data_IF_154581059506
#
_entry.id   IF_154581059506
#
_cell.length_a   1.000
_cell.length_b   1.000
_cell.length_c   1.000
_cell.angle_alpha   90.00
_cell.angle_beta   90.00
_cell.angle_gamma   90.00
#
_symmetry.space_group_name_H-M   'P 1'
#
loop_
_entity.id
_entity.type
_entity.pdbx_description
1 polymer ?
#
# COMPACT_ATOMS: atom_id res chain seq x y z
N UNK A 1 37.02 -22.03 14.06
CA UNK A 1 37.28 -20.65 13.95
C UNK A 1 36.59 -20.24 13.18
N UNK A 2 35.81 -19.08 13.68
CA UNK A 2 34.36 -18.37 13.18
C UNK A 2 34.45 -17.01 13.29
N UNK A 3 34.80 -16.47 11.94
CA UNK A 3 34.61 -15.14 11.90
C UNK A 3 33.89 -14.61 10.33
N UNK A 4 32.78 -14.83 10.57
CA UNK A 4 32.04 -12.97 10.38
C UNK A 4 31.87 -12.84 8.81
N UNK A 5 31.10 -13.59 8.20
CA UNK A 5 30.04 -12.97 6.94
C UNK A 5 29.52 -11.38 7.49
N UNK A 6 30.61 -10.41 7.02
CA UNK A 6 30.04 -9.20 6.77
C UNK A 6 28.96 -9.35 6.04
N UNK A 7 27.88 -8.81 6.37
CA UNK A 7 26.29 -8.59 5.30
C UNK A 7 27.09 -7.85 4.71
N UNK A 8 27.42 -7.57 3.50
CA UNK A 8 27.54 -6.63 2.40
C UNK A 8 26.58 -5.49 2.62
N UNK A 9 26.49 -4.47 2.86
CA UNK A 9 26.06 -3.38 2.93
C UNK A 9 25.23 -3.19 1.91
N UNK A 10 23.77 -3.29 1.24
CA UNK A 10 23.30 -2.99 -0.14
C UNK A 10 22.88 -1.59 0.23
N UNK A 11 22.34 -0.97 -0.60
CA UNK A 11 21.68 0.49 -0.24
C UNK A 11 20.07 -0.12 0.34
N UNK A 12 20.12 -1.08 0.77
CA UNK A 12 18.56 -0.54 1.43
C UNK A 12 19.29 -1.76 2.83
N UNK A 13 18.06 -1.60 3.97
CA UNK A 13 17.97 -2.05 5.21
C UNK A 13 17.95 -3.57 4.79
N UNK A 14 18.70 -4.92 5.84
CA UNK A 14 18.58 -6.31 5.50
C UNK A 14 16.76 -6.42 5.52
N UNK A 15 15.57 -5.99 6.10
CA UNK A 15 14.57 -6.45 5.81
C UNK A 15 14.05 -5.83 5.20
N UNK A 16 13.85 -4.78 4.24
CA UNK A 16 13.18 -4.83 2.63
C UNK A 16 13.95 -5.79 1.86
N UNK A 17 15.32 -6.21 1.63
CA UNK A 17 16.04 -6.88 0.92
C UNK A 17 15.25 -8.44 1.58
N UNK A 18 14.92 -8.75 2.45
CA UNK A 18 14.80 -9.88 2.90
C UNK A 18 13.02 -10.24 1.96
N UNK A 19 12.28 -8.96 2.01
CA UNK A 19 10.49 -8.91 2.15
C UNK A 19 10.91 -8.89 0.11
N UNK A 20 11.75 -8.32 -0.39
CA UNK A 20 11.96 -8.67 -1.92
C UNK A 20 12.67 -10.07 -2.33
N UNK A 21 13.41 -10.65 -2.03
CA UNK A 21 13.78 -11.31 -1.88
C UNK A 21 12.69 -12.70 -2.06
N UNK A 22 11.96 -12.78 -0.99
CA UNK A 22 10.79 -13.37 -0.74
C UNK A 22 10.01 -13.54 -1.61
N UNK A 23 9.28 -11.97 -1.75
CA UNK A 23 8.83 -12.20 -3.24
C UNK A 23 8.89 -12.73 -4.55
N UNK A 24 9.94 -11.78 -4.56
CA UNK A 24 10.37 -12.19 -6.39
C UNK A 24 10.57 -13.83 -5.72
N UNK A 25 10.88 -14.82 -5.28
CA UNK A 25 10.95 -16.17 -5.50
C UNK A 25 9.62 -16.84 -5.11
N UNK A 26 8.39 -15.94 -4.61
CA UNK A 26 7.37 -16.97 -4.78
C UNK A 26 5.91 -16.60 -5.14
N UNK A 27 6.03 -14.99 -5.36
CA UNK A 27 4.86 -14.94 -6.03
C UNK A 27 4.37 -15.41 -7.46
N UNK A 28 4.56 -15.88 -7.86
CA UNK A 28 4.41 -16.92 -9.31
C UNK A 28 3.29 -18.13 -8.91
N UNK A 29 3.65 -18.38 -7.65
CA UNK A 29 3.06 -19.71 -7.11
C UNK A 29 2.26 -19.47 -5.87
N UNK A 30 2.33 -18.40 -5.00
CA UNK A 30 1.84 -17.47 -4.01
C UNK A 30 1.64 -16.82 -3.90
N UNK A 31 0.03 -16.21 -4.83
CA UNK A 31 -0.15 -14.37 -4.48
C UNK A 31 -0.29 -13.97 -3.14
N UNK A 32 -0.81 -14.82 -2.38
CA UNK A 32 -0.94 -14.49 -0.78
C UNK A 32 0.07 -13.46 -0.34
N UNK A 33 1.26 -13.47 -0.83
CA UNK A 33 2.80 -13.14 -0.41
C UNK A 33 2.52 -11.83 -0.55
N UNK A 34 1.64 -10.89 -1.52
CA UNK A 34 1.32 -9.78 -1.42
C UNK A 34 0.46 -9.13 -0.69
N UNK A 35 -0.07 -10.12 0.04
CA UNK A 35 -1.13 -9.44 0.98
C UNK A 35 -0.58 -9.37 2.73
N UNK A 36 -1.09 -8.04 3.18
CA UNK A 36 -0.43 -8.38 4.84
C UNK A 36 -1.72 -7.64 5.30
N UNK A 37 -2.32 -8.22 6.77
CA UNK A 37 -2.86 -7.45 7.58
C UNK A 37 -2.44 -5.93 8.27
N UNK A 38 -3.01 -5.53 7.93
CA UNK A 38 -3.13 -3.67 8.40
C UNK A 38 -4.01 -3.43 9.35
N UNK A 39 -3.45 -3.22 10.48
CA UNK A 39 -3.81 -2.62 11.98
C UNK A 39 -4.61 -1.40 11.92
N UNK A 40 -5.25 -0.94 12.08
CA UNK A 40 -5.32 0.58 12.50
C UNK A 40 -6.05 0.83 13.83
N UNK A 41 -6.62 2.18 14.31
CA UNK A 41 -7.29 2.19 15.41
C UNK A 41 -8.16 3.35 15.22
N UNK A 42 -9.44 3.36 16.28
CA UNK A 42 -10.20 4.49 16.21
C UNK A 42 -9.84 4.97 17.30
N UNK A 43 -9.87 6.38 17.99
CA UNK A 43 -9.38 6.82 19.08
C UNK A 43 -10.63 6.96 19.80
N UNK A 44 -10.31 6.89 21.33
CA UNK A 44 -11.24 6.52 22.44
C UNK A 44 -12.58 7.68 21.97
N UNK A 45 -13.70 7.31 21.99
CA UNK A 45 -15.19 8.31 21.96
C UNK A 45 -15.19 8.80 20.50
N UNK A 46 -14.54 8.27 19.87
CA UNK A 46 -14.79 8.42 17.91
C UNK A 46 -15.23 7.12 17.84
N UNK A 47 -16.67 7.22 16.98
CA UNK A 47 -17.50 5.89 15.89
C UNK A 47 -17.04 6.18 14.28
N UNK A 48 -16.83 5.89 14.06
CA UNK A 48 -16.64 5.25 12.23
C UNK A 48 -17.99 5.92 11.77
N UNK A 49 -19.23 5.56 12.43
CA UNK A 49 -20.58 5.91 12.02
C UNK A 49 -21.14 7.43 12.88
N UNK A 50 -20.30 7.92 13.24
CA UNK A 50 -21.37 9.32 13.97
C UNK A 50 -21.75 9.03 14.79
N UNK A 51 -21.74 8.15 15.56
CA UNK A 51 -22.07 7.79 16.95
C UNK A 51 -21.31 8.04 18.28
N UNK A 52 -21.72 8.25 19.32
CA UNK A 52 -20.79 8.20 20.68
C UNK A 52 -20.04 6.77 20.48
N UNK A 53 -18.41 7.03 20.23
CA UNK A 53 -17.48 5.60 20.19
C UNK A 53 -17.72 4.73 21.12
N UNK A 54 -16.89 3.95 21.77
CA UNK A 54 -16.42 3.34 23.32
C UNK A 54 -15.77 4.78 23.31
N UNK A 55 -15.44 4.27 25.03
CA UNK A 55 -14.96 4.90 25.67
C UNK A 55 -13.53 4.41 25.84
N UNK A 56 -12.82 3.58 24.93
CA UNK A 56 -11.35 3.05 24.61
C UNK A 56 -11.11 2.98 23.41
N UNK A 57 -10.24 3.19 22.80
CA UNK A 57 -9.15 2.93 21.23
C UNK A 57 -10.02 1.61 20.75
N UNK A 58 -10.50 1.84 19.69
CA UNK A 58 -10.77 0.29 18.94
C UNK A 58 -9.86 0.10 18.16
N UNK A 59 -9.17 -1.22 17.76
CA UNK A 59 -7.93 -1.53 16.46
C UNK A 59 -9.69 -2.08 15.92
N UNK A 60 -8.92 -1.88 14.27
CA UNK A 60 -9.48 -2.44 13.27
C UNK A 60 -8.40 -3.44 12.02
N UNK A 61 -8.29 -4.08 11.97
CA UNK A 61 -7.59 -5.00 10.92
C UNK A 61 -8.28 -5.90 9.36
N UNK A 62 -7.76 -5.76 8.69
CA UNK A 62 -7.99 -6.42 7.31
C UNK A 62 -6.96 -6.31 6.39
N UNK A 63 -7.19 -7.32 5.53
CA UNK A 63 -5.59 -7.64 4.68
C UNK A 63 -6.19 -6.34 3.64
N UNK A 64 -4.77 -5.61 2.94
CA UNK A 64 -4.46 -4.83 1.96
C UNK A 64 -3.34 -5.85 1.00
N UNK A 65 -3.04 -5.18 -0.12
CA UNK A 65 -2.57 -5.23 -1.22
C UNK A 65 -1.10 -4.75 -0.83
N UNK A 66 0.34 -5.31 -0.87
CA UNK A 66 1.09 -5.13 -1.12
C UNK A 66 1.71 -4.21 -2.90
N UNK A 67 2.16 -3.12 -2.92
CA UNK A 67 2.16 -2.31 -4.07
C UNK A 67 3.19 -1.54 -4.63
N UNK A 68 4.12 -2.26 -3.95
CA UNK A 68 5.90 -2.22 -3.85
C UNK A 68 6.49 -1.17 -3.25
N UNK A 69 7.62 -1.07 -2.84
CA UNK A 69 8.73 0.27 -2.98
C UNK A 69 8.22 1.24 -3.16
N UNK A 70 8.06 2.70 -2.49
CA UNK A 70 8.18 3.83 -3.49
C UNK A 70 9.44 4.07 -4.39
N UNK A 71 9.06 4.63 -5.27
CA UNK A 71 9.58 5.08 -7.08
C UNK A 71 10.05 3.60 -7.25
N UNK A 72 9.85 2.27 -6.93
CA UNK A 72 10.06 0.87 -7.77
C UNK A 72 9.22 0.55 -8.40
N UNK A 73 10.03 0.02 -9.21
CA UNK A 73 9.72 -0.71 -10.65
C UNK A 73 10.08 -2.30 -11.03
N UNK A 74 9.44 -3.22 -11.51
CA UNK A 74 10.17 -4.33 -11.93
C UNK A 74 11.31 -3.88 -12.96
N UNK A 75 12.68 -4.29 -13.15
CA UNK A 75 13.15 -4.88 -14.26
C UNK A 75 14.12 -5.36 -14.27
N UNK A 76 13.86 -5.96 -15.87
CA UNK A 76 14.68 -7.63 -15.71
C UNK A 76 16.24 -7.07 -15.78
N UNK A 77 16.54 -6.32 -16.49
CA UNK A 77 17.80 -5.42 -17.11
C UNK A 77 19.13 -4.98 -15.90
N UNK A 78 18.38 -5.22 -14.46
CA UNK A 78 18.81 -4.58 -13.43
C UNK A 78 19.44 -6.02 -12.06
N UNK A 79 20.87 -6.28 -11.87
CA UNK A 79 20.95 -7.27 -10.46
C UNK A 79 20.14 -7.37 -9.50
N UNK A 80 19.07 -6.33 -9.59
CA UNK A 80 18.06 -6.29 -7.98
C UNK A 80 16.97 -7.10 -8.51
N UNK A 81 16.48 -6.59 -9.76
CA UNK A 81 15.46 -6.73 -10.62
C UNK A 81 14.79 -5.81 -10.20
N UNK A 82 14.89 -4.56 -10.18
CA UNK A 82 14.12 -3.23 -9.69
C UNK A 82 15.27 -2.24 -10.12
N UNK A 83 14.79 -1.11 -11.00
CA UNK A 83 15.13 0.18 -11.00
C UNK A 83 14.07 1.12 -10.80
N UNK A 84 14.50 2.48 -10.14
CA UNK A 84 13.83 3.58 -9.80
C UNK A 84 12.47 4.12 -10.78
N UNK A 85 11.44 4.47 -10.65
CA UNK A 85 10.13 4.60 -11.39
C UNK A 85 10.43 5.58 -12.71
N UNK A 86 10.80 6.83 -11.51
CA UNK A 86 10.95 8.42 -11.30
C UNK A 86 12.57 8.37 -11.46
N UNK A 87 13.24 8.68 -13.19
CA UNK A 87 14.92 9.01 -13.18
C UNK A 87 15.40 10.02 -12.34
N UNK A 88 16.36 10.04 -11.66
CA UNK A 88 17.21 11.26 -10.85
C UNK A 88 16.81 11.04 -9.11
N UNK A 89 15.87 9.72 -8.87
CA UNK A 89 15.85 9.38 -7.72
C UNK A 89 15.82 7.82 -7.26
N UNK A 90 16.38 7.52 -6.22
CA UNK A 90 16.34 6.32 -5.46
C UNK A 90 15.38 5.25 -5.23
N UNK A 91 15.49 4.18 -5.00
CA UNK A 91 14.20 3.56 -4.47
C UNK A 91 13.94 3.38 -2.90
N UNK A 92 12.93 4.23 -2.09
CA UNK A 92 12.83 4.17 -0.50
C UNK A 92 12.60 2.46 -0.49
N UNK A 93 12.14 3.17 1.32
CA UNK A 93 11.70 1.73 2.06
C UNK A 93 10.86 1.87 2.51
N UNK A 94 9.70 3.23 1.47
CA UNK A 94 8.44 2.93 2.38
C UNK A 94 7.47 1.81 1.40
N UNK A 95 6.53 1.45 1.91
CA UNK A 95 5.47 0.53 1.13
C UNK A 95 4.32 1.19 0.81
N UNK A 96 4.18 0.75 -0.37
CA UNK A 96 3.14 0.87 -0.83
C UNK A 96 2.21 0.34 -1.05
N UNK A 97 0.97 0.85 -0.39
CA UNK A 97 -0.78 0.24 -0.56
C UNK A 97 -1.86 1.12 -1.35
N UNK A 98 -2.68 0.92 -1.76
CA UNK A 98 -3.51 1.78 -2.27
C UNK A 98 -5.58 1.35 -1.14
N UNK A 99 -6.08 2.79 -1.35
CA UNK A 99 -7.48 2.78 -0.57
C UNK A 99 -8.49 3.65 -2.10
N UNK A 100 -9.74 3.24 -1.33
CA UNK A 100 -10.60 4.11 -1.63
C UNK A 100 -10.46 5.44 -0.42
N UNK A 101 -10.41 6.82 -0.81
CA UNK A 101 -10.22 7.59 0.26
C UNK A 101 -11.54 7.94 0.59
N UNK A 102 -12.43 7.19 0.50
CA UNK A 102 -13.36 7.30 1.51
C UNK A 102 -14.03 6.20 2.16
N UNK A 103 -12.58 5.48 2.20
CA UNK A 103 -12.86 4.11 3.14
C UNK A 103 -13.12 4.31 4.52
N UNK A 104 -13.69 3.97 5.72
CA UNK A 104 -13.32 3.64 6.96
C UNK A 104 -11.91 3.90 7.55
N UNK A 105 -10.87 3.03 6.84
CA UNK A 105 -9.26 3.00 7.22
C UNK A 105 -9.27 4.41 7.15
N UNK A 106 -9.14 4.90 6.21
CA UNK A 106 -8.58 6.46 5.34
C UNK A 106 -9.12 7.58 6.77
N UNK A 107 -10.41 7.38 6.99
CA UNK A 107 -10.77 8.14 8.30
C UNK A 107 -10.34 7.23 9.34
N UNK A 108 -9.83 6.44 9.95
CA UNK A 108 -9.63 5.92 11.54
C UNK A 108 -7.23 6.54 10.91
N UNK A 109 -7.26 6.59 9.82
CA UNK A 109 -5.74 7.29 9.96
C UNK A 109 -5.05 8.85 9.81
N UNK A 110 -6.45 9.50 9.55
CA UNK A 110 -6.66 10.46 9.72
C UNK A 110 -6.82 11.06 11.23
N UNK A 111 -7.42 10.32 12.20
CA UNK A 111 -8.01 10.88 13.50
C UNK A 111 -6.70 9.65 14.70
N UNK A 112 -5.96 8.85 13.88
CA UNK A 112 -4.72 8.35 14.65
C UNK A 112 -3.61 8.88 13.92
N UNK A 113 -3.47 9.79 13.68
CA UNK A 113 -2.17 10.70 13.18
C UNK A 113 -1.74 10.02 12.01
N UNK A 114 -1.84 8.57 11.40
CA UNK A 114 -0.99 7.95 10.44
C UNK A 114 -0.77 6.90 11.02
N UNK A 115 -0.82 6.67 12.84
CA UNK A 115 0.04 5.16 13.40
C UNK A 115 -0.95 3.77 12.38
N UNK A 116 0.05 2.94 12.26
CA UNK A 116 -0.66 1.26 11.70
C UNK A 116 0.17 0.54 11.87
N UNK A 117 0.26 -0.68 12.17
CA UNK A 117 1.29 -1.82 11.99
C UNK A 117 0.63 -2.80 10.99
N UNK A 118 1.31 -3.40 10.66
CA UNK A 118 1.72 -4.63 9.03
C UNK A 118 1.84 -5.35 10.27
N UNK A 119 1.33 -6.90 9.58
CA UNK A 119 1.74 -8.05 9.79
C UNK A 119 1.36 -8.34 9.05
N UNK A 120 2.79 -9.27 8.48
CA UNK A 120 3.11 -9.90 7.01
C UNK A 120 3.68 -11.48 6.85
N UNK A 121 2.99 -12.46 6.60
CA UNK A 121 3.26 -13.57 6.78
C UNK A 121 3.92 -14.05 5.00
N UNK A 122 4.96 -14.60 5.27
CA UNK A 122 5.57 -15.41 4.17
C UNK A 122 5.73 -17.02 3.86
N UNK A 123 4.99 -17.56 3.74
CA UNK A 123 4.13 -19.10 4.42
C UNK A 123 5.85 -19.26 3.55
N UNK A 124 5.72 -19.73 2.34
CA UNK A 124 7.25 -20.31 1.39
C UNK A 124 8.17 -20.05 2.17
N UNK A 125 8.80 -18.80 2.58
CA UNK A 125 10.05 -18.90 3.66
C UNK A 125 10.08 -18.93 4.58
N UNK A 126 8.88 -19.25 5.73
CA UNK A 126 8.83 -19.07 6.84
C UNK A 126 8.72 -17.88 7.54
N UNK A 127 8.88 -17.04 6.66
CA UNK A 127 9.11 -15.27 7.31
C UNK A 127 7.62 -14.51 8.12
N UNK A 128 8.12 -13.89 8.84
CA UNK A 128 6.83 -12.86 9.83
C UNK A 128 7.34 -11.31 9.55
N UNK A 129 6.88 -10.87 8.76
CA UNK A 129 7.54 -9.28 9.02
C UNK A 129 5.94 -8.61 10.05
N UNK A 130 6.46 -7.82 11.15
CA UNK A 130 5.63 -6.56 11.56
C UNK A 130 6.48 -5.36 11.61
N UNK A 131 5.55 -3.90 10.99
CA UNK A 131 6.15 -3.31 10.32
C UNK A 131 5.49 -2.13 10.95
N UNK A 132 5.56 -1.73 12.14
CA UNK A 132 4.91 -0.09 12.52
C UNK A 132 5.73 1.08 11.46
N UNK A 133 4.90 1.97 11.69
CA UNK A 133 5.23 3.21 10.96
C UNK A 133 4.15 4.33 11.16
N UNK A 134 4.09 4.95 10.19
CA UNK A 134 3.39 6.49 9.72
C UNK A 134 2.78 5.92 8.31
N UNK A 135 0.94 5.68 8.16
CA UNK A 135 0.26 5.48 6.74
C UNK A 135 0.00 6.60 6.31
N UNK A 136 1.02 7.38 5.53
CA UNK A 136 0.13 8.83 4.78
C UNK A 136 -0.54 8.47 3.80
N UNK A 137 -1.78 9.21 3.77
CA UNK A 137 -2.97 9.12 2.55
C UNK A 137 -2.66 10.20 1.38
N UNK A 138 -2.45 10.05 0.37
CA UNK A 138 -2.47 10.96 -1.07
C UNK A 138 -3.47 10.38 -1.74
N UNK A 139 -4.42 11.44 -1.67
CA UNK A 139 -5.32 11.44 -2.69
C UNK A 139 -4.78 12.08 -4.61
N UNK A 140 -6.27 12.35 -4.90
CA UNK A 140 -5.76 13.16 -6.19
C UNK A 140 -5.82 14.51 -5.15
N UNK A 141 -5.18 15.57 -6.33
CA UNK A 141 -4.70 17.16 -6.32
C UNK A 141 -5.81 17.61 -5.94
N UNK A 142 -5.99 18.44 -4.93
CA UNK A 142 -7.17 19.46 -4.65
C UNK A 142 -8.06 19.02 -3.34
N UNK A 143 -7.55 17.88 -3.12
CA UNK A 143 -8.48 16.97 -2.24
C UNK A 143 -8.19 17.52 -0.82
N UNK A 144 -8.86 17.21 0.68
CA UNK A 144 -8.40 18.36 1.74
C UNK A 144 -7.40 17.65 2.29
N UNK A 145 -7.33 16.23 2.15
CA UNK A 145 -6.33 15.46 2.85
C UNK A 145 -4.84 15.61 1.97
N UNK A 146 -4.84 15.81 1.03
CA UNK A 146 -3.19 16.29 0.15
C UNK A 146 -2.63 17.31 1.01
N UNK A 147 -3.41 18.34 1.59
CA UNK A 147 -2.15 19.16 2.23
C UNK A 147 -1.67 18.81 3.71
N UNK A 148 -2.46 17.41 4.09
CA UNK A 148 -1.49 16.68 4.87
C UNK A 148 -0.39 16.40 4.83
N UNK A 149 -0.16 15.55 3.71
CA UNK A 149 1.06 14.58 2.85
C UNK A 149 1.95 15.24 2.89
N UNK A 150 3.08 14.43 3.48
CA UNK A 150 4.45 15.29 3.93
C UNK A 150 5.52 15.07 2.72
N UNK A 151 5.36 15.66 1.11
CA UNK A 151 5.63 15.25 -0.13
C UNK A 151 7.21 15.26 -0.14
N UNK A 152 7.41 16.30 0.77
CA UNK A 152 9.30 16.68 0.59
C UNK A 152 10.08 15.83 0.82
N UNK A 153 9.57 15.09 2.67
CA UNK A 153 9.94 14.50 3.71
C UNK A 153 9.89 12.93 3.43
N UNK A 154 8.90 12.69 2.18
CA UNK A 154 8.63 11.16 1.77
C UNK A 154 9.25 10.81 0.57
N UNK A 155 9.87 11.87 0.11
CA UNK A 155 10.31 11.56 -1.19
C UNK A 155 11.61 10.91 -1.26
N UNK A 156 11.98 10.33 -2.28
CA UNK A 156 13.28 9.32 -2.28
C UNK A 156 14.30 10.26 -2.19
N UNK A 157 15.34 9.83 -2.22
CA UNK A 157 16.51 11.00 -2.16
C UNK A 157 17.37 10.83 -3.86
N UNK A 158 17.93 11.59 -4.07
CA UNK A 158 18.30 12.00 -5.17
C UNK A 158 19.75 11.32 -5.60
N UNK A 159 19.54 10.58 -6.89
CA UNK A 159 21.25 10.14 -7.24
C UNK A 159 22.28 11.06 -7.34
N UNK A 160 23.48 10.48 -6.93
CA UNK A 160 24.62 11.20 -6.49
C UNK A 160 25.20 11.82 -8.19
N UNK A 161 25.31 13.14 -7.95
CA UNK A 161 25.98 13.70 -8.83
C UNK A 161 24.08 14.56 -9.84
N UNK A 162 23.29 14.64 -9.59
CA UNK A 162 22.24 14.92 -10.00
C UNK A 162 22.12 16.71 -9.23
N UNK A 163 21.98 17.57 -10.07
CA UNK A 163 22.15 19.14 -9.31
C UNK A 163 21.16 19.21 -8.45
N UNK A 164 21.63 20.07 -7.38
CA UNK A 164 20.48 20.71 -6.80
C UNK A 164 18.68 21.78 -7.01
N UNK A 165 18.69 22.01 -8.61
CA UNK A 165 17.86 22.35 -9.10
C UNK A 165 17.08 21.97 -9.82
N UNK A 166 17.01 20.53 -10.33
CA UNK A 166 16.03 19.26 -10.85
C UNK A 166 14.79 19.52 -9.93
N UNK A 167 13.88 18.87 -10.55
CA UNK A 167 12.29 18.90 -10.81
C UNK A 167 12.39 18.28 -9.34
N UNK A 168 11.07 18.55 -8.44
CA UNK A 168 10.99 17.89 -7.49
C UNK A 168 9.97 16.39 -7.97
N UNK A 169 10.18 15.32 -6.94
CA UNK A 169 9.42 14.08 -6.87
C UNK A 169 8.00 13.88 -7.68
N UNK A 170 7.55 13.48 -8.29
CA UNK A 170 6.18 14.19 -8.89
C UNK A 170 5.46 12.98 -8.50
N UNK A 171 4.88 13.07 -7.23
CA UNK A 171 4.36 12.44 -6.26
C UNK A 171 2.80 11.95 -7.18
N UNK A 172 2.13 12.83 -8.21
CA UNK A 172 0.85 12.29 -8.83
C UNK A 172 1.29 11.28 -9.94
N UNK A 173 2.33 11.10 -10.29
CA UNK A 173 2.92 10.65 -11.48
C UNK A 173 2.65 9.69 -10.50
N UNK A 174 3.75 9.19 -9.43
CA UNK A 174 3.58 8.12 -8.70
C UNK A 174 2.20 7.81 -8.34
N UNK A 175 1.32 8.60 -7.98
CA UNK A 175 0.08 7.49 -7.80
C UNK A 175 -0.93 7.10 -9.30
N UNK A 176 -0.57 7.88 -10.12
CA UNK A 176 -1.19 7.32 -11.16
C UNK A 176 -0.45 5.95 -11.50
N UNK A 177 1.03 6.16 -11.90
CA UNK A 177 1.66 4.95 -12.29
C UNK A 177 0.92 3.83 -11.48
N UNK A 178 0.98 4.26 -10.32
CA UNK A 178 0.17 2.69 -9.46
C UNK A 178 -1.48 2.35 -9.84
N UNK A 179 -2.27 3.47 -9.92
CA UNK A 179 -3.48 3.19 -10.25
C UNK A 179 -3.65 2.85 -11.77
N UNK A 180 -3.37 3.07 -12.46
CA UNK A 180 -3.05 2.55 -13.80
C UNK A 180 -2.15 1.00 -14.59
N UNK A 181 -2.22 0.26 -13.12
CA UNK A 181 -1.30 -0.66 -12.67
C UNK A 181 -2.61 -1.87 -12.57
N UNK A 182 -3.82 -1.28 -12.11
CA UNK A 182 -5.08 -1.85 -11.26
C UNK A 182 -5.98 -2.91 -12.32
N UNK A 183 -6.06 -4.12 -11.83
CA UNK A 183 -7.04 -4.84 -12.48
C UNK A 183 -8.24 -4.36 -12.88
N UNK A 184 -8.55 -4.64 -13.98
CA UNK A 184 -10.13 -4.22 -14.42
C UNK A 184 -11.40 -3.80 -13.05
N UNK A 185 -11.71 -4.95 -12.03
CA UNK A 185 -12.65 -4.92 -11.45
C UNK A 185 -12.09 -3.99 -10.12
N UNK A 186 -10.86 -3.79 -9.86
CA UNK A 186 -9.94 -3.44 -8.90
C UNK A 186 -10.40 -1.64 -9.21
N UNK A 187 -9.98 -1.27 -10.45
CA UNK A 187 -10.60 -0.22 -11.00
C UNK A 187 -12.16 0.65 -10.87
N UNK A 188 -12.75 -0.17 -11.48
CA UNK A 188 -13.93 -0.64 -11.20
C UNK A 188 -14.62 -0.01 -9.38
N UNK A 189 -13.89 -0.64 -8.42
CA UNK A 189 -14.21 -0.77 -7.36
C UNK A 189 -14.00 0.57 -7.01
N UNK A 190 -13.44 1.39 -7.19
CA UNK A 190 -13.58 3.23 -6.78
C UNK A 190 -14.89 3.86 -7.23
N UNK A 191 -15.08 3.60 -8.10
CA UNK A 191 -16.68 4.14 -9.13
C UNK A 191 -17.63 3.78 -7.89
N UNK A 192 -17.59 2.58 -7.61
CA UNK A 192 -18.56 1.90 -6.71
C UNK A 192 -19.23 2.46 -5.58
N UNK A 193 -20.75 2.76 -4.85
CA UNK A 193 -20.67 3.24 -3.72
C UNK A 193 -19.69 3.29 -2.37
N UNK A 194 -19.83 4.23 -1.52
CA UNK A 194 -18.56 4.23 -0.30
C UNK A 194 -18.28 3.06 0.43
N UNK A 195 -17.08 2.66 0.25
CA UNK A 195 -16.69 1.42 0.81
C UNK A 195 -17.27 1.18 2.37
N UNK A 196 -18.41 0.05 2.34
CA UNK A 196 -18.88 -0.34 4.03
C UNK A 196 -19.56 0.59 3.79
N UNK A 197 -20.74 1.41 3.25
CA UNK A 197 -22.21 1.75 3.44
C UNK A 197 -23.13 0.80 3.06
N UNK A 198 -24.00 0.79 3.64
CA UNK A 198 -24.94 0.23 3.19
C UNK A 198 -25.21 -0.24 2.07
N UNK A 199 -25.88 -1.85 1.01
CA UNK A 199 -26.09 -2.16 0.26
C UNK A 199 -27.11 -0.95 -0.87
N UNK A 200 -27.59 -0.57 -1.77
CA UNK A 200 -28.42 0.33 -2.11
C UNK A 200 -29.81 -0.63 -2.85
N UNK A 201 -29.19 -2.14 -2.74
CA UNK A 201 -30.25 -2.86 -2.73
C UNK A 201 -30.78 -3.43 -1.72
N UNK A 202 -30.41 -3.64 -0.21
CA UNK A 202 -30.04 -4.09 0.74
C UNK A 202 -31.70 -4.77 1.25
N UNK A 203 -32.84 -3.99 0.95
CA UNK A 203 -34.15 -4.74 1.07
C UNK A 203 -34.39 -5.51 0.18
N UNK A 204 -34.17 -5.71 -1.02
CA UNK A 204 -34.21 -6.82 -2.00
C UNK A 204 -33.45 -8.10 -2.06
N UNK A 205 -32.25 -7.74 -1.24
CA UNK A 205 -31.73 -8.71 -1.42
C UNK A 205 -31.60 -9.96 -0.51
N UNK A 206 -32.34 -9.64 0.78
CA UNK A 206 -32.84 -10.17 1.77
C UNK A 206 -31.88 -11.43 2.52
N UNK A 207 -32.36 -12.13 2.98
CA UNK A 207 -32.18 -13.64 3.65
C UNK A 207 -31.38 -14.62 2.77
N UNK A 208 -31.98 -13.89 1.43
CA UNK A 208 -32.67 -15.52 0.38
C UNK A 208 -30.97 -15.30 -0.86
N UNK A 209 -30.14 -14.51 -1.04
CA UNK A 209 -29.47 -14.25 -2.00
C UNK A 209 -27.89 -14.66 -1.16
N UNK A 210 -27.60 -15.64 -0.57
CA UNK A 210 -26.52 -15.76 0.34
C UNK A 210 -25.95 -14.77 0.39
N UNK A 211 -24.75 -15.21 1.91
CA UNK A 211 -23.56 -14.09 2.35
C UNK A 211 -22.56 -14.56 1.63
N UNK A 212 -21.62 -13.90 2.26
CA UNK A 212 -19.92 -14.06 1.97
C UNK A 212 -19.61 -15.82 2.43
N UNK A 213 -18.97 -16.36 1.54
CA UNK A 213 -18.98 -17.48 1.69
C UNK A 213 -19.93 -19.01 1.29
N UNK A 214 -21.12 -18.33 0.82
CA UNK A 214 -22.00 -19.32 0.71
C UNK A 214 -22.11 -19.54 -0.89
N UNK A 215 -21.98 -20.45 -1.49
CA UNK A 215 -22.27 -21.43 -3.00
C UNK A 215 -23.73 -20.83 -3.15
N UNK A 216 -24.37 -20.81 -4.63
CA UNK A 216 -23.71 -21.37 -5.77
C UNK A 216 -25.01 -20.54 -6.60
N UNK A 217 -24.07 -19.46 -6.88
CA UNK A 217 -24.71 -18.40 -8.43
C UNK A 217 -23.87 -16.97 -8.09
N UNK A 218 -23.05 -16.31 -9.48
CA UNK A 218 -22.68 -15.62 -9.22
C UNK A 218 -23.30 -14.40 -8.41
N UNK A 219 -23.03 -13.51 -7.52
CA UNK A 219 -23.32 -12.13 -7.29
C UNK A 219 -22.55 -10.60 -8.05
N UNK A 220 -22.27 -11.72 -9.21
CA UNK A 220 -21.76 -10.70 -10.26
C UNK A 220 -22.51 -10.67 -11.21
N UNK A 221 -24.20 -11.26 -11.18
CA UNK A 221 -25.12 -10.94 -12.55
C UNK A 221 -24.88 -9.28 -12.69
N UNK A 222 -24.50 -8.73 -14.04
CA UNK A 222 -24.34 -7.67 -14.49
C UNK A 222 -25.42 -7.19 -15.05
N UNK A 223 -26.88 -7.81 -14.29
CA UNK A 223 -27.96 -6.99 -13.90
C UNK A 223 -28.62 -6.70 -12.83
N UNK A 224 -28.04 -6.93 -11.44
CA UNK A 224 -28.46 -6.64 -10.41
C UNK A 224 -27.97 -5.54 -9.73
N UNK A 225 -26.12 -5.48 -9.57
CA UNK A 225 -25.45 -4.39 -8.79
C UNK A 225 -25.76 -2.92 -10.10
N UNK A 226 -26.29 -1.74 -9.75
CA UNK A 226 -26.26 -0.57 -10.81
C UNK A 226 -24.71 -0.01 -10.27
N UNK A 227 -24.02 -0.71 -10.51
CA UNK A 227 -22.51 -0.10 -10.58
C UNK A 227 -21.47 -0.69 -11.57
N UNK A 228 -20.05 -0.28 -12.00
CA UNK A 228 -19.39 -1.29 -13.21
C UNK A 228 -18.54 -2.40 -12.34
N UNK A 229 -18.82 -3.27 -12.60
CA UNK A 229 -17.88 -4.77 -12.41
C UNK A 229 -16.61 -4.50 -12.75
N UNK A 230 -16.31 -4.33 -14.30
CA UNK A 230 -14.98 -3.74 -14.73
C UNK A 230 -14.73 -2.40 -15.09
N UNK A 231 -13.63 -1.71 -15.28
CA UNK A 231 -13.43 -0.74 -16.27
C UNK A 231 -11.90 -0.49 -17.25
N UNK A 232 -11.48 -0.56 -18.09
CA UNK A 232 -10.84 -0.87 -19.04
C UNK A 232 -9.61 0.04 -18.18
N UNK A 233 -8.38 -0.88 -18.73
CA UNK A 233 -7.11 -0.13 -18.15
C UNK A 233 -7.05 0.70 -18.89
N UNK A 234 -6.45 2.01 -18.18
CA UNK A 234 -6.12 2.96 -19.21
C UNK A 234 -4.56 2.89 -20.12
N UNK A 235 -3.85 1.76 -19.70
CA UNK A 235 -2.24 2.00 -20.25
C UNK A 235 -2.04 0.56 -21.06
N UNK A 236 -3.34 0.07 -21.39
CA UNK A 236 -3.19 -1.18 -22.25
C UNK A 236 -3.61 -0.82 -23.46
N UNK A 237 -2.61 -1.25 -24.37
CA UNK A 237 -2.70 -1.16 -26.38
C UNK A 237 -3.82 -1.44 -26.89
N UNK A 238 -4.50 -2.32 -26.43
CA UNK A 238 -6.04 -2.44 -26.72
C UNK A 238 -7.04 -1.85 -26.48
N UNK A 239 -7.52 -0.91 -27.44
CA UNK A 239 -8.78 0.37 -27.15
C UNK A 239 -8.32 1.21 -26.05
N UNK A 240 -7.18 2.11 -26.84
CA UNK A 240 -6.69 3.21 -26.41
C UNK A 240 -7.80 4.25 -25.46
N UNK A 241 -7.61 4.97 -24.70
CA UNK A 241 -8.56 6.27 -24.83
C UNK A 241 -9.24 6.66 -25.64
N UNK A 242 -9.61 6.62 -26.93
CA UNK A 242 -10.28 7.10 -28.19
C UNK A 242 -11.06 5.98 -28.32
N UNK A 243 -10.80 4.76 -27.93
CA UNK A 243 -12.13 3.67 -27.55
C UNK A 243 -13.22 3.62 -26.45
N UNK A 244 -12.79 4.35 -25.51
CA UNK A 244 -13.48 4.60 -24.33
C UNK A 244 -15.10 5.40 -24.75
N UNK A 245 -16.39 4.86 -24.59
CA UNK A 245 -17.28 5.49 -24.55
C UNK A 245 -17.24 6.62 -22.85
N UNK A 246 -18.11 7.16 -23.77
CA UNK A 246 -18.03 8.63 -22.44
C UNK A 246 -18.39 8.16 -21.49
N UNK A 247 -19.32 7.33 -20.65
CA UNK A 247 -19.68 7.01 -19.74
C UNK A 247 -18.83 6.10 -19.17
N UNK A 248 -17.51 5.22 -19.82
CA UNK A 248 -16.51 4.59 -19.32
C UNK A 248 -15.29 5.83 -18.93
N UNK A 249 -15.52 6.50 -19.14
CA UNK A 249 -14.37 7.98 -19.22
C UNK A 249 -14.87 8.24 -18.04
N UNK A 250 -15.99 8.54 -17.89
CA UNK A 250 -16.34 9.63 -17.12
C UNK A 250 -16.74 8.13 -15.24
N UNK A 251 -16.80 6.94 -15.60
CA UNK A 251 -16.70 6.20 -14.23
C UNK A 251 -15.19 5.92 -14.32
N UNK A 252 -13.95 5.87 -14.74
CA UNK A 252 -12.82 6.34 -15.02
C UNK A 252 -12.23 7.47 -14.12
N UNK A 253 -13.08 8.49 -14.46
CA UNK A 253 -12.11 9.75 -13.68
C UNK A 253 -12.78 9.47 -12.05
N UNK A 254 -14.16 9.03 -12.31
CA UNK A 254 -14.96 8.62 -10.70
C UNK A 254 -14.00 7.62 -9.66
N UNK A 255 -12.94 6.54 -10.46
CA UNK A 255 -12.02 6.23 -10.15
C UNK A 255 -11.14 6.62 -9.79
N UNK A 256 -9.96 7.48 -10.23
CA UNK A 256 -8.86 8.24 -10.39
C UNK A 256 -9.41 9.08 -9.04
N UNK A 257 -10.38 9.90 -8.88
CA UNK A 257 -10.70 10.76 -8.06
C UNK A 257 -10.67 10.18 -6.49
N UNK A 258 -11.18 8.82 -6.46
CA UNK A 258 -11.49 7.65 -4.83
C UNK A 258 -10.46 7.25 -4.74
N UNK A 259 -9.46 7.43 -6.06
CA UNK A 259 -8.29 6.29 -5.54
C UNK A 259 -7.12 7.27 -4.87
N UNK A 260 -6.78 6.87 -3.59
CA UNK A 260 -5.93 7.50 -2.70
C UNK A 260 -4.13 6.19 -2.72
N UNK A 261 -3.28 6.66 -3.08
CA UNK A 261 -2.35 5.99 -2.63
C UNK A 261 -1.76 6.38 -0.98
N UNK A 262 -1.49 5.03 -0.43
CA UNK A 262 -1.08 5.11 0.99
C UNK A 262 0.55 4.86 0.68
N UNK A 263 1.04 5.49 1.60
CA UNK A 263 2.79 5.04 1.84
C UNK A 263 2.92 5.12 3.25
N UNK A 264 3.52 4.11 3.56
CA UNK A 264 3.34 3.64 5.27
C UNK A 264 5.43 4.17 4.91
N UNK A 265 5.62 5.01 6.00
CA UNK A 265 6.96 4.94 6.39
C UNK A 265 7.17 4.17 7.85
N UNK A 266 8.31 3.14 6.83
CA UNK A 266 8.61 2.18 8.21
C UNK A 266 9.18 2.89 9.46
N UNK A 267 8.99 2.89 10.70
CA UNK A 267 9.95 3.14 11.60
C UNK A 267 10.06 2.17 12.49
N UNK A 268 9.52 0.56 12.72
CA UNK A 268 10.28 -0.73 13.04
C UNK A 268 9.95 -1.15 12.58
N UNK A 269 10.61 -2.80 12.51
CA UNK A 269 10.57 -4.24 11.46
C UNK A 269 10.95 -5.12 13.10
N UNK A 270 10.08 -5.74 13.09
CA UNK A 270 10.37 -7.20 13.56
C UNK A 270 10.17 -8.05 12.58
N UNK A 271 11.44 -8.88 12.53
CA UNK A 271 11.58 -10.33 11.57
C UNK A 271 11.83 -11.30 12.12
N UNK A 272 10.78 -12.14 12.22
CA UNK A 272 10.73 -13.74 12.77
C UNK A 272 10.95 -14.36 11.65
N UNK A 273 11.83 -15.47 11.26
CA UNK A 273 12.25 -16.06 10.40
C UNK A 273 12.51 -17.77 11.48
N UNK A 274 10.88 -18.52 11.13
CA UNK A 274 10.55 -19.65 11.96
C UNK A 274 11.58 -20.59 11.34
N UNK A 275 11.82 -21.20 10.32
CA UNK A 275 12.73 -22.10 9.54
C UNK A 275 14.23 -22.08 10.51
N UNK A 276 14.48 -21.03 11.03
CA UNK A 276 15.89 -21.08 11.44
C UNK A 276 15.71 -20.61 13.13
N UNK A 277 14.76 -20.44 13.73
CA UNK A 277 14.82 -19.79 14.95
C UNK A 277 15.32 -18.82 14.97
N UNK A 278 14.86 -17.86 14.58
CA UNK A 278 15.80 -16.31 14.51
C UNK A 278 14.44 -15.04 14.00
N UNK A 279 14.79 -14.42 15.45
CA UNK A 279 14.29 -13.22 15.26
C UNK A 279 14.97 -11.87 15.54
N UNK A 280 14.77 -10.73 14.50
CA UNK A 280 15.63 -9.55 14.64
C UNK A 280 14.73 -8.43 14.57
N UNK A 281 14.89 -7.03 15.49
CA UNK A 281 14.53 -5.72 15.30
C UNK A 281 15.09 -4.86 14.71
N UNK A 282 14.52 -4.35 13.82
CA UNK A 282 15.18 -2.91 13.07
C UNK A 282 14.31 -1.80 13.59
N UNK A 283 15.56 -0.90 13.57
CA UNK A 283 14.09 0.49 14.24
C UNK A 283 15.42 1.37 13.65
N UNK A 284 14.65 2.12 13.04
CA UNK A 284 15.19 3.15 11.82
C UNK A 284 15.69 4.23 13.16
N UNK A 285 17.47 4.90 12.99
CA UNK A 285 17.83 5.64 13.49
C UNK A 285 17.70 7.35 13.45
N UNK A 286 17.17 7.39 12.21
CA UNK A 286 17.30 8.72 11.74
C UNK A 286 15.98 9.14 12.16
N UNK A 287 16.00 10.34 12.86
CA UNK A 287 14.38 11.14 12.87
C UNK A 287 14.04 11.36 11.99
N UNK A 288 12.11 11.12 12.01
CA UNK A 288 11.24 10.95 10.82
C UNK A 288 11.29 12.77 10.64
N UNK A 289 11.85 13.66 11.39
CA UNK A 289 11.73 15.29 10.67
C UNK A 289 12.92 15.47 10.25
N UNK A 290 13.63 14.40 9.53
CA UNK A 290 15.35 15.07 8.73
C UNK A 290 14.28 15.10 7.00
N UNK A 291 14.65 16.24 6.91
CA UNK A 291 14.08 16.87 5.54
C UNK A 291 14.78 15.75 4.42
N UNK A 292 15.71 14.76 4.48
CA UNK A 292 16.42 14.25 3.52
C UNK A 292 15.51 12.55 3.46
N UNK A 293 14.63 12.62 2.90
CA UNK A 293 13.56 11.10 2.87
C UNK A 293 14.54 10.54 1.67
N UNK A 294 15.12 9.40 1.94
CA UNK A 294 15.31 8.17 1.49
C UNK A 294 16.74 7.79 1.16
N UNK A 295 17.65 9.07 1.19
CA UNK A 295 19.31 8.66 0.92
C UNK A 295 19.84 8.36 2.36
N UNK A 296 19.68 8.99 3.88
CA UNK A 296 20.40 8.81 4.68
C UNK A 296 19.53 7.77 5.84
N UNK A 297 18.66 6.71 5.40
CA UNK A 297 18.03 6.17 6.43
C UNK A 297 18.88 4.96 6.71
N UNK A 298 19.55 5.35 8.52
CA UNK A 298 20.16 4.59 8.92
C UNK A 298 18.91 3.65 9.65
N UNK A 299 19.55 2.51 9.35
CA UNK A 299 18.87 1.67 10.83
C UNK A 299 19.48 0.70 11.73
N UNK A 300 18.93 0.37 12.69
CA UNK A 300 19.72 -0.08 13.41
C UNK A 300 18.90 -1.63 13.88
N UNK A 301 20.01 -2.91 13.66
CA UNK A 301 19.53 -4.10 13.79
C UNK A 301 19.89 -4.86 15.45
N UNK A 302 19.01 -5.44 16.05
CA UNK A 302 19.06 -5.98 17.17
C UNK A 302 18.46 -7.58 17.28
N UNK A 303 19.47 -8.18 17.49
CA UNK A 303 19.17 -10.04 17.88
C UNK A 303 17.63 -10.12 18.92
N UNK A 304 17.19 -10.90 18.90
CA UNK A 304 16.54 -10.95 19.74
C UNK A 304 15.50 -12.73 19.56
N UNK A 305 15.73 -12.75 21.12
CA UNK A 305 15.54 -14.20 21.16
C UNK A 305 13.75 -14.62 20.28
N UNK A 306 14.08 -15.43 19.90
CA UNK A 306 12.42 -15.88 18.65
C UNK A 306 11.18 -15.76 19.72
#
# INVERSE_FOLDING_TARGET
>A
MSASVTAAAGPHPRWKQLIQQSINAHIKDEKSVLYHALATFSPAGVSSSGTAGPNTAVPHVRYVVHRGFLNENRSSDTPTGTAPAQPGFTTGTSLLTTSDVRAPKVAQLAQSGGWAELAWWHDSAQLQFRILGQLHVLPRPGHELEAHFPRERLAPARLAGERSGAESFDWEAERLRVWGKMSPGLLASFARPVPGSEHPNAAKLGDTQGGPGEDDKPAKDELQSPWPQELPQPNKKDGGEADLSEEQKKLLEISKSNFALLVLEPHQVDVVDLARDKRSLFERVTPASSANGGGDEEWKETRLVP
#
